data_IF_536511242420
#
_entry.id   IF_536511242420
#
_cell.length_a   1.000
_cell.length_b   1.000
_cell.length_c   1.000
_cell.angle_alpha   90.00
_cell.angle_beta   90.00
_cell.angle_gamma   90.00
#
_symmetry.space_group_name_H-M   'P 1'
#
loop_
_entity.id
_entity.type
_entity.pdbx_description
1 polymer ?
#
# COMPACT_ATOMS: atom_id res chain seq x y z
N UNK A 1 12.39 26.25 21.15
CA UNK A 1 11.57 24.80 22.03
C UNK A 1 12.36 24.29 22.95
N UNK A 2 12.04 24.25 24.17
CA UNK A 2 12.42 24.08 25.21
C UNK A 2 11.92 22.12 25.30
N UNK A 3 12.90 21.54 24.78
CA UNK A 3 12.79 19.94 25.08
C UNK A 3 13.11 19.40 26.09
N UNK A 4 12.42 19.58 27.51
CA UNK A 4 13.01 19.35 28.67
C UNK A 4 13.01 17.31 28.65
N UNK A 5 14.24 16.74 28.71
CA UNK A 5 14.27 15.57 29.41
C UNK A 5 13.46 15.69 30.36
N UNK A 6 12.38 14.26 30.91
CA UNK A 6 12.20 15.03 32.21
C UNK A 6 13.24 13.59 33.42
N UNK A 7 13.71 13.06 32.70
CA UNK A 7 14.78 11.76 32.94
C UNK A 7 16.37 12.21 33.16
N UNK A 8 16.86 12.51 33.57
CA UNK A 8 18.42 12.39 33.51
C UNK A 8 19.24 11.29 32.96
N UNK A 9 18.57 10.17 33.38
CA UNK A 9 19.16 9.33 32.75
C UNK A 9 18.86 8.73 31.37
N UNK A 10 17.93 8.98 31.26
CA UNK A 10 17.25 9.16 29.11
C UNK A 10 18.39 10.10 28.70
N UNK A 11 18.15 11.43 29.58
CA UNK A 11 18.99 12.16 28.86
C UNK A 11 20.31 11.47 28.31
N UNK A 12 21.07 11.03 29.52
CA UNK A 12 22.33 9.98 28.96
C UNK A 12 22.25 8.91 28.16
N UNK A 13 21.73 8.24 28.56
CA UNK A 13 21.52 7.27 27.35
C UNK A 13 21.65 8.00 25.63
N UNK A 14 20.83 8.85 25.67
CA UNK A 14 20.61 9.30 23.99
C UNK A 14 21.75 10.25 24.05
N UNK A 15 22.19 10.71 24.41
CA UNK A 15 23.61 11.09 24.36
C UNK A 15 24.83 10.23 24.25
N UNK A 16 24.90 9.16 24.52
CA UNK A 16 25.67 7.78 24.62
C UNK A 16 25.26 7.21 23.13
N UNK A 17 24.31 7.42 22.90
CA UNK A 17 24.02 6.51 21.82
C UNK A 17 24.28 7.70 20.18
N UNK A 18 23.74 9.15 20.69
CA UNK A 18 23.75 10.18 19.50
C UNK A 18 26.21 9.95 19.37
N UNK A 19 26.43 9.77 20.15
CA UNK A 19 27.92 9.84 20.59
C UNK A 19 28.13 8.69 19.36
N UNK A 20 27.66 7.70 19.68
CA UNK A 20 27.73 6.13 18.74
C UNK A 20 27.56 6.16 17.01
N UNK A 21 26.49 7.28 16.80
CA UNK A 21 26.35 7.23 15.95
C UNK A 21 26.65 8.58 15.34
N UNK A 22 27.67 9.14 16.00
CA UNK A 22 28.45 10.76 15.28
C UNK A 22 27.30 11.68 14.53
N UNK A 23 26.51 11.59 15.67
CA UNK A 23 25.25 12.63 15.40
C UNK A 23 25.13 13.89 16.64
N UNK A 24 24.63 14.59 16.57
CA UNK A 24 23.85 15.72 17.20
C UNK A 24 23.38 15.37 18.27
N UNK A 25 23.06 15.23 19.98
CA UNK A 25 21.59 14.78 20.37
C UNK A 25 20.18 15.07 19.69
N UNK A 26 20.02 16.44 19.46
CA UNK A 26 18.93 16.68 18.78
C UNK A 26 18.86 15.43 17.52
N UNK A 27 19.56 15.76 16.84
CA UNK A 27 19.37 14.96 15.59
C UNK A 27 18.76 13.57 15.75
N UNK A 28 20.03 12.31 16.65
CA UNK A 28 19.11 11.30 17.31
C UNK A 28 17.69 11.39 17.63
N UNK A 29 17.40 12.56 18.61
CA UNK A 29 16.09 12.57 18.77
C UNK A 29 14.99 12.72 17.64
N UNK A 30 15.31 13.31 16.39
CA UNK A 30 14.90 13.67 15.11
C UNK A 30 14.45 12.44 14.69
N UNK A 31 16.22 11.69 14.56
CA UNK A 31 15.88 10.14 13.95
C UNK A 31 15.17 9.30 14.19
N UNK A 32 15.33 9.16 15.79
CA UNK A 32 14.20 8.07 16.52
C UNK A 32 13.26 8.25 16.82
N UNK A 33 12.65 9.32 16.39
CA UNK A 33 11.54 10.20 16.77
C UNK A 33 10.60 9.70 15.25
N UNK A 34 11.03 9.93 14.36
CA UNK A 34 10.61 9.52 12.48
C UNK A 34 10.72 7.95 12.27
N UNK A 35 12.15 7.25 12.72
CA UNK A 35 11.55 5.93 12.53
C UNK A 35 10.25 5.30 13.68
N UNK A 36 10.25 5.80 14.72
CA UNK A 36 9.12 5.29 15.23
C UNK A 36 7.93 5.55 14.63
N UNK A 37 7.57 6.27 14.48
CA UNK A 37 6.45 7.05 13.67
C UNK A 37 6.26 6.38 12.47
N UNK A 38 7.07 6.23 11.55
CA UNK A 38 7.05 5.57 9.97
C UNK A 38 6.76 3.75 10.48
N UNK A 39 7.21 3.23 11.60
CA UNK A 39 8.02 1.89 11.59
C UNK A 39 6.22 1.11 11.83
N UNK A 40 4.98 2.00 11.65
CA UNK A 40 3.77 1.06 11.22
C UNK A 40 3.57 1.22 10.16
N UNK A 41 4.15 1.83 9.02
CA UNK A 41 3.67 1.96 7.37
C UNK A 41 4.36 1.27 7.32
N UNK A 42 5.81 1.05 7.17
CA UNK A 42 6.79 -0.21 6.59
C UNK A 42 5.65 -1.61 7.28
N UNK A 43 5.15 -2.02 7.80
CA UNK A 43 4.95 -2.99 8.19
C UNK A 43 3.56 -3.11 7.18
N UNK A 44 2.69 -2.02 7.48
CA UNK A 44 1.27 -2.09 6.48
C UNK A 44 1.26 -1.93 5.16
N UNK A 45 2.58 -1.27 4.38
CA UNK A 45 3.19 -1.45 2.71
C UNK A 45 3.28 -2.62 2.55
N UNK A 46 4.28 -3.55 3.75
CA UNK A 46 4.80 -5.05 3.50
C UNK A 46 3.21 -5.91 3.33
N UNK A 47 2.48 -5.34 4.20
CA UNK A 47 1.13 -6.48 4.55
C UNK A 47 0.64 -6.08 3.00
N UNK A 48 0.38 -4.96 2.69
CA UNK A 48 -0.33 -4.59 1.57
C UNK A 48 0.24 -5.26 0.47
N UNK A 49 1.41 -5.87 -0.05
CA UNK A 49 2.23 -6.08 -1.35
C UNK A 49 2.03 -7.48 -0.61
N UNK A 50 2.38 -8.27 -0.12
CA UNK A 50 1.76 -9.52 0.32
C UNK A 50 0.57 -9.75 -0.26
N UNK A 51 -0.10 -9.28 0.52
CA UNK A 51 -1.99 -9.48 0.05
C UNK A 51 -2.30 -8.72 -1.25
N UNK A 52 -1.62 -8.07 -2.17
CA UNK A 52 -1.62 -7.76 -3.53
C UNK A 52 -1.27 -9.18 -4.24
N UNK A 53 0.22 -9.36 -3.86
CA UNK A 53 0.84 -10.12 -4.65
C UNK A 53 -0.15 -12.04 -4.70
N UNK A 54 -0.79 -11.81 -3.39
CA UNK A 54 -1.74 -13.46 -3.48
C UNK A 54 -3.26 -13.00 -4.37
N UNK A 55 -3.85 -12.07 -4.18
CA UNK A 55 -4.50 -11.75 -4.84
C UNK A 55 -4.27 -11.72 -6.51
N UNK A 56 -3.14 -10.87 -7.20
CA UNK A 56 -2.75 -11.15 -8.20
C UNK A 56 -2.24 -12.92 -9.03
N UNK A 57 -1.97 -13.86 -7.53
CA UNK A 57 -1.76 -15.15 -8.11
C UNK A 57 -3.27 -15.50 -8.49
N UNK A 58 -3.97 -15.19 -7.30
CA UNK A 58 -5.32 -15.79 -7.16
C UNK A 58 -5.90 -15.49 -8.54
N UNK A 59 -5.87 -14.45 -9.28
CA UNK A 59 -6.40 -14.24 -10.36
C UNK A 59 -5.79 -14.39 -11.61
N UNK A 60 -4.47 -15.23 -11.74
CA UNK A 60 -3.69 -15.52 -12.79
C UNK A 60 -4.08 -17.14 -12.61
N UNK A 61 -4.28 -17.29 -11.58
CA UNK A 61 -4.55 -18.89 -11.41
C UNK A 61 -6.21 -19.43 -11.94
N UNK A 62 -6.84 -18.10 -11.43
CA UNK A 62 -8.35 -18.32 -12.18
C UNK A 62 -8.28 -18.09 -13.90
N UNK A 63 -7.62 -17.08 -14.01
CA UNK A 63 -7.27 -17.34 -16.11
C UNK A 63 -6.74 -17.97 -16.46
N UNK A 64 -5.42 -18.44 -15.92
CA UNK A 64 -5.18 -19.78 -16.36
C UNK A 64 -5.96 -20.97 -16.89
N UNK A 65 -7.00 -20.95 -15.55
CA UNK A 65 -7.98 -22.10 -15.51
C UNK A 65 -9.32 -21.65 -16.59
N UNK A 66 -9.50 -20.35 -16.81
CA UNK A 66 -10.49 -19.69 -17.19
C UNK A 66 -9.92 -19.75 -19.25
N UNK A 67 -9.32 -20.89 -19.69
CA UNK A 67 -9.15 -20.71 -21.36
C UNK A 67 -10.25 -20.52 -22.09
N UNK A 68 -11.31 -20.82 -21.56
CA UNK A 68 -13.17 -20.27 -22.26
C UNK A 68 -13.14 -18.75 -21.64
N UNK A 69 -12.59 -18.01 -20.83
CA UNK A 69 -13.33 -16.53 -20.48
C UNK A 69 -13.50 -15.40 -21.08
N UNK A 70 -12.19 -15.70 -22.54
CA UNK A 70 -11.34 -14.54 -23.16
C UNK A 70 -12.88 -14.19 -24.44
N UNK A 71 -13.11 -15.55 -24.74
CA UNK A 71 -14.15 -15.64 -25.70
C UNK A 71 -15.55 -15.84 -25.03
N UNK A 72 -15.48 -15.76 -23.78
CA UNK A 72 -16.91 -15.02 -23.04
C UNK A 72 -17.14 -13.84 -23.05
N UNK A 73 -16.41 -13.24 -22.18
CA UNK A 73 -16.30 -11.68 -22.15
C UNK A 73 -16.69 -11.13 -23.67
N UNK A 74 -15.25 -11.77 -24.71
CA UNK A 74 -16.00 -10.69 -25.88
C UNK A 74 -17.60 -11.23 -26.55
N UNK A 75 -17.94 -12.48 -26.68
CA UNK A 75 -19.72 -12.68 -26.53
C UNK A 75 -20.61 -11.59 -25.73
N UNK A 76 -19.81 -11.35 -24.41
CA UNK A 76 -20.66 -10.77 -23.54
C UNK A 76 -20.61 -9.33 -23.83
N UNK A 77 -19.52 -8.79 -24.18
CA UNK A 77 -19.27 -7.61 -24.67
C UNK A 77 -20.16 -7.18 -26.09
N UNK A 78 -20.07 -8.31 -27.28
CA UNK A 78 -20.81 -7.88 -28.08
C UNK A 78 -22.39 -7.97 -28.05
N UNK A 79 -22.35 -8.83 -27.36
CA UNK A 79 -24.35 -8.68 -26.71
C UNK A 79 -24.91 -7.63 -26.00
N UNK A 80 -23.77 -6.83 -25.21
CA UNK A 80 -24.28 -5.27 -24.36
C UNK A 80 -24.11 -4.17 -25.86
N UNK A 81 -23.12 -4.42 -26.57
CA UNK A 81 -23.39 -3.31 -27.56
C UNK A 81 -24.57 -3.58 -28.74
N UNK A 82 -24.87 -4.82 -28.77
CA UNK A 82 -26.20 -5.17 -29.87
C UNK A 82 -27.27 -4.44 -28.99
N UNK A 83 -27.56 -4.72 -27.50
CA UNK A 83 -28.55 -4.45 -26.71
C UNK A 83 -28.56 -2.83 -27.02
N UNK A 84 -27.23 -2.32 -26.84
CA UNK A 84 -27.37 -0.74 -26.47
C UNK A 84 -27.65 -0.19 -28.23
N UNK A 85 -27.39 -0.87 -29.20
CA UNK A 85 -27.92 -0.25 -30.51
C UNK A 85 -29.50 -0.51 -30.54
N UNK A 86 -29.99 -2.08 -30.18
CA UNK A 86 -31.37 -2.36 -30.09
C UNK A 86 -32.12 -1.01 -29.05
N UNK A 87 -31.59 -0.22 -27.89
CA UNK A 87 -32.16 0.53 -27.10
C UNK A 87 -32.28 1.71 -28.07
N UNK A 88 -31.40 2.18 -28.62
CA UNK A 88 -31.18 3.70 -29.54
C UNK A 88 -32.31 3.68 -30.49
N UNK A 89 -31.94 2.44 -31.39
CA UNK A 89 -33.53 2.03 -32.43
C UNK A 89 -34.62 2.06 -32.01
N UNK A 90 -35.02 1.16 -30.57
CA UNK A 90 -36.46 1.34 -30.12
C UNK A 90 -36.83 2.87 -29.96
N UNK A 91 -36.19 3.93 -29.58
CA UNK A 91 -36.43 5.10 -28.50
C UNK A 91 -36.62 6.07 -30.32
N UNK A 92 -36.84 5.76 -31.91
CA UNK A 92 -36.28 6.29 -32.19
C UNK A 92 -38.25 6.12 -33.15
N UNK A 93 -39.07 5.85 -32.35
CA UNK A 93 -40.43 5.61 -32.96
C UNK A 93 -41.50 6.59 -32.55
#
# INVERSE_FOLDING_TARGET
MNRRFPDPALRAAGEAAAKRERVSLQDYILSVAYARATAVDDRILDASRVSMSRSGDAFADEAGTAGSGAQQCEAEFQARCELEEQQERGYAA
#
